data_IF_955338689244
#
_entry.id   IF_955338689244
#
_cell.length_a   1.000
_cell.length_b   1.000
_cell.length_c   1.000
_cell.angle_alpha   90.00
_cell.angle_beta   90.00
_cell.angle_gamma   90.00
#
_symmetry.space_group_name_H-M   'P 1'
#
loop_
_entity.id
_entity.type
_entity.pdbx_description
1 polymer ?
#
# COMPACT_ATOMS: atom_id res chain seq x y z
N UNK A 1 4.35 -9.39 -10.91
CA UNK A 1 4.38 -8.72 -9.60
C UNK A 1 3.26 -9.02 -8.70
N UNK A 2 3.53 -8.54 -6.96
CA UNK A 2 2.81 -9.33 -6.03
C UNK A 2 1.52 -7.61 -5.24
N UNK A 3 0.67 -8.25 -5.30
CA UNK A 3 -0.59 -7.65 -4.37
C UNK A 3 -0.96 -7.17 -3.39
N UNK A 4 -0.99 -6.26 -2.73
CA UNK A 4 -2.07 -6.48 -1.08
C UNK A 4 -3.30 -5.70 -1.39
N UNK A 5 -4.54 -6.39 -1.28
CA UNK A 5 -5.80 -5.85 -1.75
C UNK A 5 -6.80 -6.25 -0.71
N UNK A 6 -8.28 -5.23 -1.15
CA UNK A 6 -8.77 -5.92 0.00
C UNK A 6 -9.50 -6.90 -0.54
N UNK A 7 -10.07 -8.34 0.12
CA UNK A 7 -11.00 -9.22 -0.60
C UNK A 7 -11.99 -8.74 -1.52
N UNK A 8 -12.58 -7.68 -1.14
CA UNK A 8 -13.50 -7.50 -2.70
C UNK A 8 -12.59 -6.69 -3.96
N UNK A 9 -11.45 -6.30 -4.16
CA UNK A 9 -10.66 -5.56 -5.30
C UNK A 9 -10.03 -7.19 -5.68
N UNK A 10 -9.70 -8.07 -4.56
CA UNK A 10 -8.64 -9.17 -4.94
C UNK A 10 -9.40 -10.25 -6.20
N UNK A 11 -10.68 -10.37 -6.29
CA UNK A 11 -11.69 -10.41 -7.22
C UNK A 11 -11.37 -10.44 -8.66
N UNK A 12 -11.20 -8.92 -8.89
CA UNK A 12 -10.86 -8.08 -9.73
C UNK A 12 -10.02 -8.37 -10.28
N UNK A 13 -8.66 -8.88 -9.55
CA UNK A 13 -7.62 -9.05 -9.82
C UNK A 13 -7.09 -10.40 -10.44
N UNK A 14 -7.61 -11.10 -9.67
CA UNK A 14 -7.08 -13.03 -9.46
C UNK A 14 -6.56 -13.31 -11.02
N UNK A 15 -7.22 -12.97 -11.83
CA UNK A 15 -7.37 -13.58 -13.15
C UNK A 15 -5.96 -13.11 -13.88
N UNK A 16 -5.41 -12.07 -13.64
CA UNK A 16 -4.43 -11.27 -13.99
C UNK A 16 -3.20 -12.09 -14.30
N UNK A 17 -2.25 -12.46 -15.54
CA UNK A 17 -1.84 -13.51 -15.54
C UNK A 17 0.04 -12.73 -15.30
N UNK A 18 -0.50 -11.37 -15.04
CA UNK A 18 1.21 -10.98 -14.49
C UNK A 18 1.05 -10.81 -12.79
N UNK A 19 0.10 -11.53 -12.46
CA UNK A 19 0.33 -11.00 -11.13
C UNK A 19 0.86 -12.54 -10.39
N UNK A 20 1.96 -12.65 -9.67
CA UNK A 20 2.24 -14.35 -9.46
C UNK A 20 1.39 -14.50 -7.87
N UNK A 21 1.15 -13.42 -6.91
CA UNK A 21 0.18 -13.21 -5.82
C UNK A 21 0.01 -12.36 -5.10
N UNK A 22 -2.11 -12.34 -4.57
CA UNK A 22 -2.18 -11.59 -4.04
C UNK A 22 -2.44 -12.13 -2.73
N UNK A 23 -2.04 -11.12 -1.78
CA UNK A 23 -2.09 -10.59 -0.60
C UNK A 23 -3.72 -10.59 0.10
N UNK A 24 -4.58 -10.91 0.59
CA UNK A 24 -5.67 -10.00 1.11
C UNK A 24 -5.46 -9.38 2.59
N UNK A 25 -6.28 -8.17 2.84
CA UNK A 25 -6.82 -7.23 3.77
C UNK A 25 -8.15 -7.07 4.19
N UNK A 26 -8.30 -7.52 5.19
CA UNK A 26 -10.13 -7.54 5.54
C UNK A 26 -10.62 -5.85 4.80
N UNK A 27 -12.29 -6.42 4.83
CA UNK A 27 -12.89 -5.19 4.52
C UNK A 27 -12.98 -4.41 5.25
N UNK A 28 -12.70 -2.76 4.55
CA UNK A 28 -12.57 -1.55 5.74
C UNK A 28 -13.66 -0.54 5.05
N UNK A 29 -14.05 0.27 5.92
CA UNK A 29 -14.91 1.65 5.45
C UNK A 29 -13.91 2.46 5.29
N UNK A 30 -14.16 3.52 3.96
CA UNK A 30 -13.28 4.76 3.71
C UNK A 30 -12.65 5.26 5.29
N UNK A 31 -14.00 5.51 6.26
CA UNK A 31 -13.68 6.55 7.07
C UNK A 31 -12.28 5.67 7.96
N UNK A 32 -13.15 4.63 7.84
CA UNK A 32 -11.83 3.50 8.78
C UNK A 32 -10.52 3.63 8.27
N UNK A 33 -10.88 3.66 7.26
CA UNK A 33 -9.16 3.56 6.72
C UNK A 33 -8.37 4.39 6.62
N UNK A 34 -9.24 5.99 6.24
CA UNK A 34 -8.19 7.45 6.72
C UNK A 34 -7.71 7.55 7.81
N UNK A 35 -8.37 7.51 8.89
CA UNK A 35 -8.66 7.67 10.48
C UNK A 35 -7.84 6.54 10.97
N UNK A 36 -8.12 5.35 11.25
CA UNK A 36 -7.19 4.63 11.73
C UNK A 36 -5.66 4.24 11.54
N UNK A 37 -4.85 3.92 12.78
CA UNK A 37 -3.60 3.79 12.86
C UNK A 37 -3.25 2.45 12.73
N UNK A 38 -4.11 1.88 13.10
CA UNK A 38 -3.71 0.27 12.85
C UNK A 38 -4.65 0.15 10.96
N UNK A 39 -4.11 -0.96 10.41
CA UNK A 39 -4.63 -1.47 9.09
C UNK A 39 -5.24 -2.48 9.45
N UNK A 40 -5.82 -2.73 8.35
CA UNK A 40 -6.60 -4.05 8.15
C UNK A 40 -5.99 -4.98 7.50
N UNK A 41 -5.18 -5.05 7.51
CA UNK A 41 -4.17 -6.61 6.86
C UNK A 41 -3.84 -7.39 7.98
N UNK A 42 -3.88 -8.74 7.82
CA UNK A 42 -4.26 -9.87 8.98
C UNK A 42 -2.69 -10.16 9.40
N UNK A 43 -2.75 -10.69 10.74
CA UNK A 43 -1.13 -10.92 11.21
C UNK A 43 -0.79 -11.59 10.58
N UNK A 44 -1.09 -13.23 10.10
CA UNK A 44 -0.14 -13.82 9.34
C UNK A 44 0.37 -13.35 7.82
N UNK A 45 -0.63 -12.40 7.47
CA UNK A 45 -0.18 -11.71 6.40
C UNK A 45 0.71 -10.83 6.36
N UNK A 46 1.10 -10.24 7.43
CA UNK A 46 2.46 -9.40 7.92
C UNK A 46 3.41 -10.20 7.79
N UNK A 47 3.39 -11.19 8.53
CA UNK A 47 4.28 -12.04 8.94
C UNK A 47 5.03 -12.53 7.61
N UNK A 48 3.98 -12.95 6.63
CA UNK A 48 4.49 -13.62 5.20
C UNK A 48 4.88 -12.51 4.58
N UNK A 49 4.10 -10.97 4.85
CA UNK A 49 5.33 -9.68 3.82
C UNK A 49 6.47 -9.39 4.00
N UNK A 50 6.57 -9.61 5.84
CA UNK A 50 7.90 -8.99 6.05
C UNK A 50 8.93 -10.19 5.50
N UNK A 51 8.60 -11.36 5.81
CA UNK A 51 9.48 -12.50 5.71
C UNK A 51 9.91 -12.53 4.18
N UNK A 52 9.65 -12.09 3.21
CA UNK A 52 9.64 -12.04 1.63
C UNK A 52 11.10 -10.68 1.38
N UNK A 53 11.02 -9.87 2.57
CA UNK A 53 12.49 -8.96 2.48
C UNK A 53 12.74 -8.63 0.90
N UNK A 54 11.01 -7.66 0.76
CA UNK A 54 11.10 -6.57 -0.62
C UNK A 54 12.24 -5.59 -1.12
N UNK A 55 12.80 -5.66 -1.98
CA UNK A 55 13.52 -4.16 -2.39
C UNK A 55 12.98 -3.40 -2.36
N UNK A 56 11.28 -3.02 -3.11
CA UNK A 56 10.52 -2.19 -3.31
C UNK A 56 9.26 -2.34 -3.00
N UNK A 57 8.35 -1.10 -2.24
CA UNK A 57 7.12 -1.21 -2.26
C UNK A 57 6.79 -0.25 -2.90
N UNK A 58 5.39 -0.72 -4.03
CA UNK A 58 4.88 0.84 -4.72
C UNK A 58 3.55 0.95 -3.69
N UNK A 59 3.64 2.29 -3.53
CA UNK A 59 1.99 2.88 -3.02
C UNK A 59 1.54 3.93 -4.13
N UNK A 60 0.46 3.25 -4.52
CA UNK A 60 -0.21 3.70 -5.73
C UNK A 60 -1.21 4.56 -5.27
N UNK A 61 -1.49 4.68 -4.00
CA UNK A 61 -2.49 5.53 -3.14
C UNK A 61 -2.48 7.48 -3.17
N UNK A 62 -2.92 8.14 -4.17
CA UNK A 62 -2.49 9.36 -4.75
C UNK A 62 -3.07 10.85 -4.06
N UNK A 63 -4.46 10.12 -2.98
CA UNK A 63 -4.68 11.53 -1.81
C UNK A 63 -4.79 10.65 -0.67
N UNK A 64 -5.30 11.58 0.42
CA UNK A 64 -5.45 11.64 1.42
C UNK A 64 -4.81 9.91 2.45
N UNK A 65 -3.35 10.35 2.48
CA UNK A 65 -2.44 9.31 2.72
C UNK A 65 -2.65 8.76 3.94
N UNK A 66 -3.30 7.35 3.95
CA UNK A 66 -3.85 7.04 5.38
C UNK A 66 -3.17 6.28 6.66
N UNK A 67 -3.20 7.09 7.68
CA UNK A 67 -2.11 7.25 9.08
C UNK A 67 -1.48 6.36 9.30
N UNK A 68 -2.13 4.98 8.84
CA UNK A 68 -1.85 3.22 9.41
C UNK A 68 -0.56 3.02 8.46
N UNK A 69 -0.55 3.96 7.22
CA UNK A 69 0.79 3.66 5.82
C UNK A 69 1.87 3.33 6.62
N UNK A 70 2.22 4.52 7.62
CA UNK A 70 3.81 4.24 8.20
C UNK A 70 3.91 2.86 9.19
N UNK A 71 2.60 2.58 9.77
CA UNK A 71 2.56 1.18 10.54
C UNK A 71 3.14 -0.17 9.73
N UNK A 72 2.38 0.21 8.56
CA UNK A 72 2.24 -1.08 7.55
C UNK A 72 3.65 -1.33 7.07
N UNK A 73 4.04 -0.22 6.51
CA UNK A 73 5.13 -0.55 6.11
C UNK A 73 6.57 -0.65 6.58
N UNK A 74 6.76 0.10 7.56
CA UNK A 74 7.46 -0.69 8.96
C UNK A 74 7.60 -2.01 9.46
N UNK A 75 6.54 -2.59 9.32
CA UNK A 75 6.53 -4.59 9.54
C UNK A 75 6.46 -4.98 7.99
N UNK A 76 6.47 -4.24 6.98
CA UNK A 76 6.77 -5.07 5.99
C UNK A 76 8.44 -5.09 5.81
N UNK A 77 9.18 -4.00 5.91
CA UNK A 77 10.27 -3.54 5.69
C UNK A 77 11.15 -3.89 4.79
N UNK A 78 10.20 -3.01 3.69
CA UNK A 78 10.94 -3.01 2.21
C UNK A 78 12.21 -2.09 2.31
N UNK A 79 13.70 -2.42 1.51
CA UNK A 79 14.92 -1.34 1.71
C UNK A 79 13.75 0.30 0.72
N UNK A 80 12.97 0.15 -0.02
CA UNK A 80 12.73 1.64 -0.30
C UNK A 80 10.91 1.22 -0.55
N UNK A 81 10.42 2.17 -0.46
CA UNK A 81 8.82 2.62 -0.41
C UNK A 81 8.87 4.04 -1.31
N UNK A 82 8.12 3.55 -2.43
CA UNK A 82 7.71 4.85 -3.31
C UNK A 82 6.45 5.00 -3.24
N UNK A 83 6.03 6.52 -3.27
CA UNK A 83 4.66 6.94 -3.10
C UNK A 83 4.50 8.00 -4.41
N UNK A 84 3.19 8.71 -4.39
CA UNK A 84 3.05 9.40 -5.43
C UNK A 84 2.36 10.64 -5.26
N UNK A 85 2.86 11.41 -5.53
CA UNK A 85 1.96 12.92 -4.82
C UNK A 85 1.96 13.35 -2.86
N UNK A 86 3.23 12.62 -2.46
CA UNK A 86 3.17 12.38 -1.14
C UNK A 86 4.04 13.25 -0.51
N UNK A 87 3.11 14.23 0.32
CA UNK A 87 3.52 15.28 1.32
C UNK A 87 5.35 15.15 1.44
N UNK A 88 6.23 16.20 1.56
CA UNK A 88 7.77 15.67 1.81
C UNK A 88 7.73 15.68 3.52
N UNK A 89 6.74 16.14 4.39
CA UNK A 89 6.67 16.35 5.51
C UNK A 89 6.69 14.67 6.15
N UNK A 90 6.35 13.60 4.96
CA UNK A 90 5.94 12.12 5.14
C UNK A 90 7.09 11.46 4.87
N UNK A 91 7.75 10.97 6.47
CA UNK A 91 9.32 10.53 5.97
C UNK A 91 9.11 8.98 5.67
N UNK A 92 8.29 8.42 5.90
CA UNK A 92 7.77 7.27 5.72
C UNK A 92 8.06 6.24 4.14
N UNK A 93 8.11 7.53 3.17
CA UNK A 93 8.39 7.38 1.86
C UNK A 93 9.88 7.39 1.80
N UNK A 94 10.93 6.75 0.88
CA UNK A 94 11.82 6.94 0.93
C UNK A 94 11.48 7.51 -0.56
N UNK A 95 11.06 7.47 -1.44
CA UNK A 95 10.87 8.39 -2.91
C UNK A 95 9.65 8.71 -2.70
N UNK A 96 9.22 9.92 -3.16
CA UNK A 96 7.81 10.36 -3.72
C UNK A 96 8.15 10.76 -4.95
N UNK A 97 7.06 10.46 -6.45
CA UNK A 97 7.11 10.80 -7.74
C UNK A 97 6.14 12.42 -7.16
N UNK A 98 6.51 13.59 -7.53
CA UNK A 98 5.36 14.34 -8.02
C UNK A 98 4.83 14.45 -9.66
N UNK A 99 3.38 14.44 -9.54
CA UNK A 99 2.64 14.33 -10.70
C UNK A 99 2.33 15.70 -10.91
N UNK A 100 2.40 16.51 -11.12
CA UNK A 100 2.11 18.13 -11.69
C UNK A 100 0.47 17.79 -13.11
N UNK A 101 -0.58 17.50 -12.56
CA UNK A 101 -1.48 17.46 -13.00
C UNK A 101 -1.79 18.83 -13.43
N UNK A 102 -1.23 19.82 -14.00
CA UNK A 102 -2.05 20.93 -14.63
C UNK A 102 -2.19 20.94 -15.88
N UNK A 103 -2.49 19.63 -16.73
CA UNK A 103 -3.38 19.49 -17.84
C UNK A 103 -4.18 17.83 -17.65
N UNK A 104 -4.35 17.53 -16.50
CA UNK A 104 -5.32 16.43 -17.07
C UNK A 104 -7.06 17.13 -17.38
N UNK A 105 -7.07 17.35 -18.39
CA UNK A 105 -8.48 18.07 -18.99
C UNK A 105 -9.60 17.27 -19.26
#
# INVERSE_FOLDING_TARGET
MIFLLTTSNSQVMRYNPRIRHIYEADPVTSADFLRKFNHNVPRDVINELANNKYDIIIDPSLFDIPVHRLRLFRQIKAKSVLGFNKWPSIKHYSHSFDFDCQRCT
#
